data_IF_573639173838
#
_entry.id   IF_573639173838
#
_cell.length_a   1.000
_cell.length_b   1.000
_cell.length_c   1.000
_cell.angle_alpha   90.00
_cell.angle_beta   90.00
_cell.angle_gamma   90.00
#
_symmetry.space_group_name_H-M   'P 1'
#
loop_
_entity.id
_entity.type
_entity.pdbx_description
1 polymer ?
#
# COMPACT_ATOMS: atom_id res chain seq x y z
N UNK A 1 -6.78 -21.81 -6.33
CA UNK A 1 -5.18 -21.23 -6.45
C UNK A 1 -5.02 -20.02 -5.04
N UNK A 2 -4.12 -19.96 -4.63
CA UNK A 2 -4.17 -19.52 -3.50
C UNK A 2 -3.93 -17.67 -3.51
N UNK A 3 -4.81 -17.41 -2.87
CA UNK A 3 -5.35 -15.78 -2.58
C UNK A 3 -4.02 -15.07 -2.02
N UNK A 4 -3.59 -13.78 -3.07
CA UNK A 4 -1.82 -13.10 -2.45
C UNK A 4 -2.65 -11.97 -1.28
N UNK A 5 -2.95 -12.20 -0.02
CA UNK A 5 -3.38 -12.05 0.57
C UNK A 5 -2.24 -10.98 1.78
N UNK A 6 -1.76 -9.75 0.76
CA UNK A 6 -0.55 -8.95 1.96
C UNK A 6 -1.08 -7.70 2.41
N UNK A 7 -0.63 -7.68 3.52
CA UNK A 7 -1.24 -6.30 4.67
C UNK A 7 -0.50 -5.17 4.38
N UNK A 8 -0.16 -4.12 3.29
CA UNK A 8 0.47 -3.12 2.40
C UNK A 8 -0.36 -1.52 2.65
N UNK A 9 0.53 -0.64 3.76
CA UNK A 9 -0.50 0.61 3.59
C UNK A 9 0.35 1.13 2.94
N UNK A 10 -0.11 2.11 2.08
CA UNK A 10 0.59 3.50 1.58
C UNK A 10 -0.55 4.85 1.95
N UNK A 11 0.71 5.29 2.69
CA UNK A 11 -0.39 7.01 3.11
C UNK A 11 0.74 8.44 3.20
N UNK A 12 0.08 9.27 2.50
CA UNK A 12 0.67 10.47 2.44
C UNK A 12 0.33 11.50 3.36
N UNK A 13 1.61 11.66 3.80
CA UNK A 13 2.08 12.67 4.95
C UNK A 13 1.33 14.17 4.78
N UNK A 14 1.48 15.32 5.59
CA UNK A 14 1.71 16.93 5.43
C UNK A 14 2.75 17.37 4.68
N UNK A 15 3.85 16.42 4.79
CA UNK A 15 5.33 16.95 4.39
C UNK A 15 5.69 16.27 2.27
N UNK A 16 4.44 16.34 2.40
CA UNK A 16 4.11 15.13 1.05
C UNK A 16 5.22 14.10 0.56
N UNK A 17 5.48 13.37 1.76
CA UNK A 17 6.40 11.79 1.66
C UNK A 17 5.22 10.90 1.50
N UNK A 18 5.19 10.08 0.53
CA UNK A 18 4.84 8.58 0.83
C UNK A 18 5.41 7.12 1.78
N UNK A 19 4.94 7.35 2.60
CA UNK A 19 4.75 5.91 3.67
C UNK A 19 4.48 4.35 3.28
N UNK A 20 5.15 3.76 3.24
CA UNK A 20 4.80 2.00 3.24
C UNK A 20 4.83 1.60 4.17
N UNK A 21 4.26 0.80 4.90
CA UNK A 21 4.21 -0.38 5.88
C UNK A 21 3.84 -1.55 4.95
N UNK A 22 4.53 -2.71 5.78
CA UNK A 22 4.58 -4.05 5.58
C UNK A 22 4.29 -4.51 6.79
N UNK A 23 3.23 -5.00 7.02
CA UNK A 23 3.15 -5.14 8.54
C UNK A 23 3.95 -6.56 8.71
N UNK A 24 4.37 -7.38 8.07
CA UNK A 24 5.20 -8.65 7.35
C UNK A 24 6.80 -8.33 7.90
N UNK A 25 6.76 -6.97 8.11
CA UNK A 25 8.16 -6.45 8.18
C UNK A 25 8.08 -5.86 9.80
N UNK A 26 7.16 -4.62 9.40
CA UNK A 26 7.43 -3.65 10.52
C UNK A 26 5.70 -3.37 10.72
N UNK A 27 5.39 -3.51 12.00
CA UNK A 27 3.91 -2.78 12.03
C UNK A 27 3.89 -1.31 13.07
N UNK A 28 5.05 -0.49 13.91
CA UNK A 28 5.29 0.75 14.42
C UNK A 28 6.09 1.69 13.12
N UNK A 29 6.93 1.44 12.26
CA UNK A 29 7.36 2.09 11.78
C UNK A 29 7.73 1.80 9.92
N UNK A 30 7.69 3.11 9.14
CA UNK A 30 7.12 2.45 7.45
C UNK A 30 9.04 1.84 7.27
N UNK A 31 8.72 0.79 6.28
CA UNK A 31 9.45 -0.21 5.58
C UNK A 31 10.17 0.91 4.69
N UNK A 32 9.48 1.81 4.08
CA UNK A 32 10.01 3.13 2.85
C UNK A 32 9.29 4.56 3.65
N UNK A 33 9.78 5.57 3.11
CA UNK A 33 9.66 7.11 3.27
C UNK A 33 10.18 7.65 1.95
N UNK A 34 9.47 7.74 1.29
CA UNK A 34 9.49 8.49 -0.27
C UNK A 34 8.87 9.74 -0.20
N UNK A 35 10.10 10.92 -0.20
CA UNK A 35 9.32 12.05 -0.52
C UNK A 35 9.27 12.81 -2.05
N UNK A 36 8.21 13.55 -2.57
CA UNK A 36 7.83 13.62 -3.81
C UNK A 36 7.95 15.07 -3.88
N UNK A 37 8.68 15.74 -4.98
CA UNK A 37 9.04 17.14 -5.47
C UNK A 37 8.00 17.40 -5.72
N UNK A 38 6.89 16.82 -6.18
CA UNK A 38 5.25 18.04 -6.45
C UNK A 38 4.75 17.22 -6.00
N UNK A 39 3.29 18.06 -5.06
CA UNK A 39 2.63 18.06 -4.21
C UNK A 39 1.61 16.73 -4.31
N UNK A 40 1.42 16.10 -4.15
CA UNK A 40 0.55 15.16 -4.06
C UNK A 40 -1.03 15.19 -4.20
N UNK A 41 -2.23 15.38 -5.02
CA UNK A 41 -3.45 15.74 -4.54
C UNK A 41 -4.23 14.55 -4.16
N UNK A 42 -3.94 13.22 -5.07
CA UNK A 42 -4.89 12.51 -5.26
C UNK A 42 -3.91 11.12 -5.06
N UNK A 43 -4.13 10.29 -4.33
CA UNK A 43 -3.58 8.77 -3.87
C UNK A 43 -4.55 7.31 -4.19
N UNK A 44 -5.08 6.84 -5.01
CA UNK A 44 -4.96 5.42 -5.19
C UNK A 44 -4.79 4.08 -5.44
N UNK A 45 -4.55 3.43 -4.88
CA UNK A 45 -4.72 1.93 -5.11
C UNK A 45 -5.76 1.32 -6.46
N UNK A 46 -5.05 0.85 -7.15
CA UNK A 46 -6.04 -0.20 -8.46
C UNK A 46 -5.47 -1.22 -7.88
N UNK A 47 -6.94 -2.41 -7.43
CA UNK A 47 -6.59 -3.88 -7.44
C UNK A 47 -6.42 -4.62 -8.58
N UNK A 48 -5.63 -5.72 -8.71
CA UNK A 48 -5.59 -6.68 -9.64
C UNK A 48 -7.40 -6.74 -9.99
N UNK A 49 -7.36 -6.93 -11.22
CA UNK A 49 -9.15 -7.81 -11.75
C UNK A 49 -9.03 -9.26 -11.88
N UNK A 50 -9.34 -9.88 -11.30
CA UNK A 50 -9.41 -11.69 -11.36
C UNK A 50 -10.02 -12.08 -12.74
N UNK A 51 -8.60 -12.71 -12.79
CA UNK A 51 -9.08 -13.26 -14.25
C UNK A 51 -8.85 -12.88 -15.60
N UNK A 52 -8.07 -11.53 -15.63
CA UNK A 52 -7.55 -10.81 -16.51
C UNK A 52 -5.95 -11.50 -16.98
N UNK A 53 -4.98 -12.30 -17.67
CA UNK A 53 -3.85 -12.33 -17.68
C UNK A 53 -2.62 -11.78 -17.32
N UNK A 54 -2.72 -10.35 -16.97
CA UNK A 54 -2.07 -9.48 -16.19
C UNK A 54 -2.61 -9.15 -15.04
N UNK A 55 -2.49 -9.49 -13.94
CA UNK A 55 -3.29 -9.61 -12.08
C UNK A 55 -2.32 -8.14 -11.82
N UNK A 56 -2.41 -7.34 -12.04
CA UNK A 56 -1.20 -6.63 -11.69
C UNK A 56 -1.95 -5.75 -10.65
N UNK A 57 -1.61 -5.02 -10.02
CA UNK A 57 -2.15 -3.67 -9.15
C UNK A 57 -1.18 -2.40 -9.29
N UNK A 58 -1.97 -1.31 -9.21
CA UNK A 58 -1.36 -0.39 -9.57
C UNK A 58 -1.41 0.66 -8.41
N UNK A 59 -0.41 1.49 -8.02
CA UNK A 59 -0.79 2.82 -7.27
C UNK A 59 -0.50 3.84 -8.20
N UNK A 60 -1.71 4.69 -8.19
CA UNK A 60 -1.89 5.65 -9.08
C UNK A 60 -2.10 7.12 -8.30
N UNK A 61 -0.87 8.31 -8.66
CA UNK A 61 -0.68 9.46 -8.18
C UNK A 61 -1.02 10.94 -9.01
N UNK A 62 -2.01 11.21 -8.41
CA UNK A 62 -1.89 12.55 -9.21
C UNK A 62 -1.32 13.90 -8.15
N UNK A 63 -0.43 14.82 -9.19
CA UNK A 63 0.00 15.99 -8.54
C UNK A 63 -0.79 17.48 -8.98
N UNK A 64 -0.77 18.31 -8.33
CA UNK A 64 -0.86 19.56 -8.40
C UNK A 64 -1.18 20.24 -9.26
N UNK A 65 0.13 19.84 -10.17
CA UNK A 65 0.45 20.32 -11.51
C UNK A 65 -0.27 20.02 -12.95
N UNK A 66 -1.24 18.55 -12.31
CA UNK A 66 -2.09 18.14 -13.75
C UNK A 66 -1.44 16.47 -14.29
N UNK A 67 0.07 16.33 -13.33
CA UNK A 67 0.40 15.16 -13.82
C UNK A 67 -0.46 13.94 -13.37
N UNK A 68 0.12 12.83 -13.89
CA UNK A 68 -0.32 11.78 -13.46
C UNK A 68 0.67 10.36 -13.05
N UNK A 69 1.66 9.52 -12.44
CA UNK A 69 2.18 8.57 -12.16
C UNK A 69 1.29 7.55 -12.00
N UNK A 70 1.79 6.47 -12.70
CA UNK A 70 1.68 5.24 -12.37
C UNK A 70 2.66 4.16 -11.57
N UNK A 71 2.67 3.62 -10.73
CA UNK A 71 3.75 2.64 -10.01
C UNK A 71 3.47 1.54 -10.09
N UNK A 72 3.37 0.30 -11.05
CA UNK A 72 3.47 -0.88 -11.12
C UNK A 72 4.21 -1.43 -9.36
N UNK A 73 2.89 -2.12 -8.99
CA UNK A 73 3.52 -3.02 -7.56
C UNK A 73 3.64 -4.32 -7.63
N UNK A 74 5.29 -4.36 -7.46
CA UNK A 74 6.06 -5.59 -7.17
C UNK A 74 5.05 -7.18 -6.28
N UNK A 75 5.18 -7.96 -6.99
CA UNK A 75 5.10 -9.07 -6.19
C UNK A 75 5.32 -9.27 -4.93
N UNK A 76 6.75 -9.08 -4.81
CA UNK A 76 7.83 -9.16 -3.67
C UNK A 76 7.26 -9.21 -2.26
N UNK A 77 6.12 -8.00 -2.30
CA UNK A 77 5.83 -8.19 -0.33
C UNK A 77 4.91 -9.70 0.15
N UNK A 78 4.96 -10.71 -1.08
CA UNK A 78 5.19 -12.00 -0.79
C UNK A 78 3.66 -12.32 -0.48
N UNK A 79 3.85 -13.72 -0.57
CA UNK A 79 2.41 -14.24 -0.08
C UNK A 79 2.42 -14.50 1.72
N UNK A 80 1.59 -14.32 2.29
CA UNK A 80 1.40 -14.54 3.66
C UNK A 80 0.04 -16.03 3.98
N UNK A 81 0.17 -16.51 5.44
CA UNK A 81 -0.98 -17.09 5.69
C UNK A 81 -2.22 -16.41 6.36
N UNK A 82 -3.21 -16.89 5.28
CA UNK A 82 -4.31 -16.48 5.99
C UNK A 82 -4.50 -15.72 7.58
N UNK A 83 -4.42 -16.53 8.40
CA UNK A 83 -4.22 -16.23 9.76
C UNK A 83 -3.18 -15.37 10.02
N UNK A 84 -1.73 -14.95 9.16
CA UNK A 84 -0.94 -13.86 9.49
C UNK A 84 -1.53 -12.85 9.33
N UNK A 85 -2.18 -12.74 7.79
CA UNK A 85 -3.46 -11.19 7.15
C UNK A 85 -4.12 -10.94 8.67
N UNK A 86 -5.40 -12.39 8.73
CA UNK A 86 -6.32 -11.80 10.19
C UNK A 86 -5.54 -11.40 11.27
N UNK A 87 -4.27 -11.54 11.74
CA UNK A 87 -3.13 -11.23 12.82
C UNK A 87 -2.82 -9.55 12.72
N UNK A 88 -2.66 -9.20 11.52
CA UNK A 88 -2.07 -8.21 11.40
C UNK A 88 -3.34 -7.31 11.01
N UNK A 89 -4.14 -7.32 10.22
CA UNK A 89 -5.75 -6.62 10.15
C UNK A 89 -5.97 -6.37 11.81
N UNK A 90 -6.14 -7.40 12.90
CA UNK A 90 -6.59 -7.17 14.05
C UNK A 90 -5.35 -5.95 14.50
N UNK A 91 -4.13 -6.44 14.17
CA UNK A 91 -3.16 -5.55 14.66
C UNK A 91 -3.36 -3.76 14.42
N UNK A 92 -3.15 -4.04 13.01
CA UNK A 92 -3.69 -2.27 12.54
C UNK A 92 -4.98 -1.60 13.11
N UNK A 93 -6.55 -2.92 13.40
CA UNK A 93 -7.72 -1.89 14.15
C UNK A 93 -7.43 -1.85 15.69
N UNK A 94 -6.71 -2.35 16.15
CA UNK A 94 -6.00 -2.20 17.87
C UNK A 94 -5.50 -0.20 17.75
N UNK A 95 -4.76 -0.17 16.69
CA UNK A 95 -4.28 1.21 16.81
C UNK A 95 -5.34 1.74 16.68
N UNK A 96 -6.23 1.84 15.52
CA UNK A 96 -7.32 2.70 14.35
C UNK A 96 -7.90 3.47 16.16
N UNK A 97 -8.57 1.92 16.70
CA UNK A 97 -9.91 1.81 17.76
C UNK A 97 -9.21 2.76 18.59
N UNK A 98 -7.89 2.82 19.34
CA UNK A 98 -7.03 3.82 20.32
C UNK A 98 -7.10 5.14 19.97
N UNK A 99 -7.79 6.07 18.95
CA UNK A 99 -7.78 7.11 18.59
C UNK A 99 -9.16 7.35 18.77
#
# INVERSE_FOLDING_TARGET
MVQNQTFVIYVKDSANNIHIWDLNESDIFPIYSVPFQKNITCLKLCPSVEGSENSNAFLVLATDDGSLYMHHLNTDHGQQPKSTYEEHVKTFLNYVSRL
#
